data_IF_447174369861
#
_entry.id   IF_447174369861
#
_cell.length_a   1.000
_cell.length_b   1.000
_cell.length_c   1.000
_cell.angle_alpha   90.00
_cell.angle_beta   90.00
_cell.angle_gamma   90.00
#
_symmetry.space_group_name_H-M   'P 1'
#
loop_
_entity.id
_entity.type
_entity.pdbx_description
1 polymer ?
#
# COMPACT_ATOMS: atom_id res chain seq x y z
N UNK A 1 -20.66 11.91 9.32
CA UNK A 1 -19.53 11.32 8.90
C UNK A 1 -20.00 10.83 7.57
N UNK A 2 -20.00 12.08 6.41
CA UNK A 2 -20.51 12.07 5.38
C UNK A 2 -19.97 11.18 4.40
N UNK A 3 -20.62 10.33 3.60
CA UNK A 3 -19.73 9.59 2.39
C UNK A 3 -19.02 10.29 1.30
N UNK A 4 -17.61 10.33 0.73
CA UNK A 4 -16.97 11.22 -0.46
C UNK A 4 -17.64 11.19 -1.53
N UNK A 5 -18.50 12.32 -1.69
CA UNK A 5 -19.45 12.37 -2.67
C UNK A 5 -18.67 11.74 -4.25
N UNK A 6 -17.38 11.72 -4.27
CA UNK A 6 -16.44 11.74 -5.29
C UNK A 6 -16.09 10.18 -5.21
N UNK A 7 -17.12 9.49 -5.10
CA UNK A 7 -16.32 7.98 -4.57
C UNK A 7 -17.48 7.25 -5.86
N UNK A 8 -16.87 6.76 -6.84
CA UNK A 8 -18.36 5.33 -7.32
C UNK A 8 -19.15 5.13 -6.49
N UNK A 9 -20.17 4.67 -6.76
CA UNK A 9 -21.16 3.46 -5.94
C UNK A 9 -20.78 1.91 -5.64
N UNK A 10 -19.67 1.48 -6.60
CA UNK A 10 -19.06 0.32 -5.72
C UNK A 10 -18.12 0.42 -5.32
N UNK A 11 -17.16 1.87 -5.08
CA UNK A 11 -15.98 1.99 -4.46
C UNK A 11 -16.01 1.53 -3.10
N UNK A 12 -15.13 1.38 -2.79
CA UNK A 12 -14.85 0.81 -1.04
C UNK A 12 -14.13 2.16 -0.44
N UNK A 13 -15.20 2.52 0.78
CA UNK A 13 -14.88 3.93 1.29
C UNK A 13 -13.90 3.74 2.75
N UNK A 14 -12.81 4.66 3.18
CA UNK A 14 -12.66 4.18 3.96
C UNK A 14 -13.12 4.05 5.47
N UNK A 15 -14.10 4.93 5.41
CA UNK A 15 -15.43 5.57 6.33
C UNK A 15 -15.86 3.76 7.11
N UNK A 16 -16.14 3.19 5.91
CA UNK A 16 -16.78 2.18 6.32
C UNK A 16 -15.83 0.67 6.52
N UNK A 17 -14.61 1.07 6.53
CA UNK A 17 -13.62 0.14 7.02
C UNK A 17 -14.19 -0.92 7.97
N UNK A 18 -13.90 -2.23 8.10
CA UNK A 18 -14.33 -3.01 9.24
C UNK A 18 -13.31 -3.17 10.05
N UNK A 19 -12.24 -1.97 10.21
CA UNK A 19 -11.32 -1.77 11.38
C UNK A 19 -10.31 -2.93 11.20
N UNK A 20 -9.66 -3.09 12.25
CA UNK A 20 -8.14 -3.96 12.14
C UNK A 20 -8.28 -5.21 13.35
N UNK A 21 -7.50 -5.66 13.57
CA UNK A 21 -7.57 -6.96 14.32
C UNK A 21 -6.69 -6.29 15.63
N UNK A 22 -5.95 -5.73 15.66
CA UNK A 22 -5.65 -5.28 17.10
C UNK A 22 -5.90 -3.41 16.89
N UNK A 23 -7.26 -3.12 18.13
CA UNK A 23 -7.25 -2.11 18.25
C UNK A 23 -6.11 -1.08 18.24
N UNK A 24 -6.52 -0.01 17.42
CA UNK A 24 -5.70 1.06 17.32
C UNK A 24 -6.21 2.44 17.54
N UNK A 25 -5.42 3.36 18.17
CA UNK A 25 -6.12 4.62 17.98
C UNK A 25 -6.16 5.28 16.75
N UNK A 26 -7.18 6.00 16.60
CA UNK A 26 -7.56 6.88 14.89
C UNK A 26 -6.51 7.90 14.46
N UNK A 27 -5.94 7.57 13.33
CA UNK A 27 -4.59 8.91 12.92
C UNK A 27 -5.14 10.25 12.80
N UNK A 28 -5.14 10.97 13.17
CA UNK A 28 -5.52 12.44 13.06
C UNK A 28 -6.15 13.41 11.36
N UNK A 29 -4.92 12.46 11.04
CA UNK A 29 -4.46 13.38 10.10
C UNK A 29 -4.76 12.62 8.84
N UNK A 30 -4.77 11.31 8.50
CA UNK A 30 -4.98 9.92 7.72
C UNK A 30 -6.25 9.32 7.86
N UNK A 31 -6.76 8.74 6.80
CA UNK A 31 -7.60 7.68 6.57
C UNK A 31 -7.14 6.54 6.95
N UNK A 32 -7.95 5.36 7.24
CA UNK A 32 -7.44 3.84 7.60
C UNK A 32 -6.77 3.40 6.20
N UNK A 33 -7.30 3.90 5.15
CA UNK A 33 -6.42 3.05 3.89
C UNK A 33 -4.29 4.28 3.99
N UNK A 34 -4.80 5.59 4.07
CA UNK A 34 -3.52 6.09 4.21
C UNK A 34 -2.91 5.87 4.80
N UNK A 35 -3.21 5.42 5.71
CA UNK A 35 -2.24 5.35 7.11
C UNK A 35 -1.66 3.71 6.72
N UNK A 36 -2.80 2.60 5.64
CA UNK A 36 -1.99 1.35 5.37
C UNK A 36 -1.06 1.20 4.40
N UNK A 37 -1.33 2.38 3.47
CA UNK A 37 -0.18 2.75 2.55
C UNK A 37 1.58 2.61 3.07
N UNK A 38 1.15 4.10 3.77
CA UNK A 38 2.55 4.72 4.41
C UNK A 38 3.13 3.29 4.95
N UNK A 39 2.45 2.64 5.77
CA UNK A 39 3.23 0.70 6.92
C UNK A 39 3.67 0.46 5.88
N UNK A 40 3.00 0.47 4.17
CA UNK A 40 3.81 -0.74 3.08
C UNK A 40 4.78 -0.23 2.88
N UNK A 41 4.46 1.35 2.19
CA UNK A 41 5.70 2.03 1.70
C UNK A 41 6.91 1.84 2.40
N UNK A 42 6.58 2.22 3.94
CA UNK A 42 8.28 2.48 4.94
C UNK A 42 8.46 0.66 5.57
N UNK A 43 7.79 -0.48 4.72
CA UNK A 43 8.20 -1.51 5.62
C UNK A 43 10.05 -2.03 4.91
N UNK A 44 10.64 -2.60 5.49
CA UNK A 44 11.48 -3.16 5.00
C UNK A 44 11.28 -4.38 3.71
N UNK A 45 10.26 -5.23 4.16
CA UNK A 45 9.73 -6.06 2.82
C UNK A 45 9.42 -5.33 1.58
N UNK A 46 9.08 -4.51 1.88
CA UNK A 46 8.80 -3.01 0.65
C UNK A 46 10.10 -3.07 0.15
N UNK A 47 10.76 -2.34 0.99
CA UNK A 47 12.09 -1.51 0.44
C UNK A 47 13.02 -2.94 0.02
N UNK A 48 12.88 -4.28 0.07
CA UNK A 48 13.78 -5.13 -0.82
C UNK A 48 13.19 -5.44 -2.10
N UNK A 49 12.46 -5.09 -2.48
CA UNK A 49 11.92 -5.37 -3.69
C UNK A 49 13.00 -4.72 -4.77
N UNK A 50 13.30 -3.86 -4.64
CA UNK A 50 14.19 -2.91 -5.25
C UNK A 50 15.54 -4.39 -6.23
N UNK A 51 15.42 -5.20 -4.50
CA UNK A 51 16.64 -5.87 -5.07
C UNK A 51 16.40 -7.77 -5.37
N UNK A 52 15.21 -7.65 -5.29
CA UNK A 52 14.82 -8.47 -5.95
C UNK A 52 14.07 -8.83 -7.14
N UNK A 53 14.68 -9.66 -8.33
CA UNK A 53 14.48 -9.53 -9.80
C UNK A 53 12.96 -9.85 -10.14
N UNK A 54 12.68 -9.48 -10.99
CA UNK A 54 11.20 -9.70 -11.77
C UNK A 54 11.49 -10.72 -12.84
N UNK A 55 10.88 -12.07 -12.69
CA UNK A 55 11.44 -13.01 -13.67
C UNK A 55 12.94 -13.69 -13.87
N UNK A 56 14.04 -12.74 -14.73
CA UNK A 56 15.49 -13.03 -14.63
C UNK A 56 16.31 -12.62 -13.62
N UNK A 57 17.23 -13.50 -13.59
CA UNK A 57 18.43 -13.37 -12.80
C UNK A 57 19.65 -12.42 -13.07
N UNK A 58 19.38 -11.06 -12.53
CA UNK A 58 20.18 -9.76 -12.80
C UNK A 58 22.35 -10.43 -13.58
N UNK A 59 21.86 -11.58 -14.43
CA UNK A 59 23.34 -11.56 -14.87
C UNK A 59 24.04 -11.60 -16.28
N UNK A 60 22.78 -11.19 -16.88
CA UNK A 60 22.68 -11.31 -18.34
C UNK A 60 22.51 -9.95 -19.04
N UNK A 61 22.15 -8.98 -18.28
CA UNK A 61 21.82 -7.17 -19.10
C UNK A 61 21.27 -6.29 -18.30
N UNK A 62 21.83 -5.08 -18.07
CA UNK A 62 21.77 -4.18 -17.27
C UNK A 62 20.07 -3.38 -17.22
N UNK A 63 19.08 -4.17 -18.67
CA UNK A 63 18.02 -3.85 -18.66
C UNK A 63 16.59 -4.50 -17.95
N UNK A 64 16.89 -5.31 -16.83
CA UNK A 64 16.01 -6.49 -15.99
C UNK A 64 15.41 -5.52 -15.38
N UNK A 65 13.92 -5.31 -15.07
CA UNK A 65 13.01 -4.81 -13.84
C UNK A 65 13.33 -5.16 -12.67
N UNK A 66 13.36 -5.14 -11.89
CA UNK A 66 13.02 -5.70 -10.02
C UNK A 66 11.65 -5.56 -10.01
N UNK A 67 11.19 -6.05 -9.01
CA UNK A 67 10.04 -6.25 -8.66
C UNK A 67 9.18 -5.07 -8.12
N UNK A 68 10.15 -3.81 -7.75
CA UNK A 68 9.86 -2.34 -7.29
C UNK A 68 9.30 -1.87 -8.42
N UNK A 69 9.47 -2.12 -9.86
CA UNK A 69 9.71 -1.07 -11.09
C UNK A 69 8.81 -2.32 -12.30
#
# INVERSE_FOLDING_TARGET
>A
MTPDSTLALYACDPAFSRGRRHAETPAPTRTEFQRDRDRIVHSTAFRRLVYKTQVFLNHEGDLFRTRLT
#
